data_IF_248430854912
#
_entry.id   IF_248430854912
#
_cell.length_a   1.000
_cell.length_b   1.000
_cell.length_c   1.000
_cell.angle_alpha   90.00
_cell.angle_beta   90.00
_cell.angle_gamma   90.00
#
_symmetry.space_group_name_H-M   'P 1'
#
loop_
_entity.id
_entity.type
_entity.pdbx_description
1 polymer ?
#
# COMPACT_ATOMS: atom_id res chain seq x y z
N UNK A 1 12.22 -1.08 19.37
CA UNK A 1 12.78 -0.41 18.71
C UNK A 1 12.18 1.08 17.32
N UNK A 2 11.92 1.86 17.91
CA UNK A 2 11.65 2.90 16.80
C UNK A 2 11.95 3.05 15.82
N UNK A 3 11.96 2.70 14.15
CA UNK A 3 12.70 2.55 13.48
C UNK A 3 12.39 4.15 12.25
N UNK A 4 13.23 5.17 12.65
CA UNK A 4 13.30 6.39 11.93
C UNK A 4 13.08 6.37 10.47
N UNK A 5 12.24 6.94 10.42
CA UNK A 5 11.40 6.74 8.31
C UNK A 5 11.52 8.67 8.31
N UNK A 6 13.16 8.72 7.98
CA UNK A 6 13.19 10.03 6.69
C UNK A 6 13.21 10.34 5.32
N UNK A 7 11.84 11.15 5.23
CA UNK A 7 12.29 11.91 4.12
C UNK A 7 11.53 11.39 2.35
N UNK A 8 10.67 11.67 2.26
CA UNK A 8 9.95 11.30 0.85
C UNK A 8 8.74 12.32 0.19
N UNK A 9 9.13 12.67 -0.38
CA UNK A 9 7.60 13.66 -0.99
C UNK A 9 6.44 12.47 -1.70
N UNK A 10 5.88 11.18 -1.10
CA UNK A 10 5.17 10.29 -2.20
C UNK A 10 3.73 11.17 -1.93
N UNK A 11 3.00 11.43 -3.39
CA UNK A 11 1.68 10.90 -3.02
C UNK A 11 0.66 9.71 -2.75
N UNK A 12 0.27 9.50 -2.02
CA UNK A 12 -0.61 7.41 -1.75
C UNK A 12 -2.05 7.95 -1.92
N UNK A 13 -2.58 6.63 -2.60
CA UNK A 13 -4.16 6.31 -2.22
C UNK A 13 -3.99 5.18 -2.07
N UNK A 14 -4.58 4.35 -1.46
CA UNK A 14 -4.31 3.24 -0.93
C UNK A 14 -5.55 2.32 -0.89
N UNK A 15 -5.76 1.01 -2.06
CA UNK A 15 -6.57 -0.03 -2.08
C UNK A 15 -6.20 -1.24 -1.48
N UNK A 16 -7.27 -1.82 -0.72
CA UNK A 16 -7.08 -3.64 -0.79
C UNK A 16 -7.86 -4.31 -1.21
N UNK A 17 -7.56 -5.06 -1.93
CA UNK A 17 -8.02 -6.09 -3.14
C UNK A 17 -8.09 -7.59 -2.49
N UNK A 18 -9.17 -8.35 -2.28
CA UNK A 18 -8.88 -9.79 -2.54
C UNK A 18 -9.14 -10.54 -3.32
N UNK A 19 -8.79 -10.71 -4.38
CA UNK A 19 -8.54 -11.95 -5.58
C UNK A 19 -9.30 -13.30 -5.11
N UNK A 20 -10.19 -13.70 -5.56
CA UNK A 20 -10.81 -15.42 -5.35
C UNK A 20 -10.31 -15.71 -6.73
N UNK A 21 -9.72 -16.82 -6.80
CA UNK A 21 -9.30 -17.47 -7.79
C UNK A 21 -10.75 -18.19 -8.38
N UNK A 22 -10.57 -17.78 -9.42
CA UNK A 22 -11.83 -18.87 -10.54
C UNK A 22 -11.13 -19.84 -11.23
N UNK A 23 -11.66 -20.87 -11.16
CA UNK A 23 -10.79 -22.11 -11.90
C UNK A 23 -12.18 -22.50 -13.17
N UNK A 24 -11.23 -22.83 -13.79
CA UNK A 24 -11.87 -23.56 -15.42
C UNK A 24 -12.37 -22.16 -16.37
N UNK A 25 -11.51 -21.00 -17.18
CA UNK A 25 -11.95 -21.24 -18.70
C UNK A 25 -10.92 -21.94 -19.54
N UNK A 26 -10.86 -22.96 -20.19
CA UNK A 26 -9.84 -23.09 -21.31
C UNK A 26 -10.40 -22.25 -22.75
N UNK A 27 -9.82 -20.95 -22.58
CA UNK A 27 -10.53 -19.98 -24.18
C UNK A 27 -9.45 -18.62 -23.43
N UNK A 28 -8.67 -18.31 -24.35
CA UNK A 28 -7.83 -17.02 -24.36
C UNK A 28 -8.84 -15.88 -24.02
N UNK A 29 -8.71 -15.36 -23.35
CA UNK A 29 -9.26 -13.90 -23.27
C UNK A 29 -7.94 -13.35 -22.87
N UNK A 30 -7.57 -12.93 -23.66
CA UNK A 30 -6.61 -11.60 -23.66
C UNK A 30 -7.40 -9.99 -22.99
N UNK A 31 -7.58 -9.88 -22.06
CA UNK A 31 -8.00 -8.93 -21.30
C UNK A 31 -6.68 -8.22 -21.05
N UNK A 32 -6.03 -7.72 -22.18
CA UNK A 32 -5.31 -6.00 -21.95
C UNK A 32 -5.94 -5.57 -21.48
N UNK A 33 -6.07 -5.45 -19.88
CA UNK A 33 -6.58 -4.26 -19.18
C UNK A 33 -5.52 -2.91 -19.38
N UNK A 34 -6.12 -2.18 -20.58
CA UNK A 34 -5.09 -1.07 -20.60
C UNK A 34 -5.72 -0.10 -20.50
N UNK A 35 -6.06 -0.25 -19.03
CA UNK A 35 -6.70 0.87 -18.37
C UNK A 35 -6.62 1.10 -16.76
N UNK A 36 -5.48 0.41 -16.28
CA UNK A 36 -5.32 0.66 -14.60
C UNK A 36 -4.90 1.83 -14.49
N UNK A 37 -4.94 2.68 -15.41
CA UNK A 37 -4.70 4.40 -15.18
C UNK A 37 -6.18 4.86 -14.52
N UNK A 38 -6.64 3.99 -14.25
CA UNK A 38 -8.22 4.34 -13.39
C UNK A 38 -8.47 4.18 -11.56
N UNK A 39 -9.09 5.53 -11.03
CA UNK A 39 -9.52 5.37 -9.82
C UNK A 39 -9.83 3.93 -8.84
N UNK A 40 -9.21 3.65 -8.29
CA UNK A 40 -9.39 2.63 -7.41
C UNK A 40 -11.02 2.65 -6.92
N UNK A 41 -11.68 1.71 -7.10
CA UNK A 41 -13.36 1.43 -7.00
C UNK A 41 -13.69 0.28 -6.09
N UNK A 42 -14.43 0.15 -5.24
CA UNK A 42 -14.92 -0.86 -3.99
C UNK A 42 -15.27 -2.15 -4.98
N UNK A 43 -15.12 -3.10 -4.78
CA UNK A 43 -15.28 -4.48 -5.11
C UNK A 43 -15.95 -5.23 -4.03
N UNK A 44 -16.88 -6.61 -3.99
CA UNK A 44 -17.28 -7.65 -2.99
C UNK A 44 -15.79 -7.75 -1.80
N UNK A 45 -14.74 -7.65 -2.32
CA UNK A 45 -13.61 -8.57 -1.43
C UNK A 45 -12.89 -6.92 -1.06
N UNK A 46 -13.62 -5.77 -0.83
CA UNK A 46 -12.27 -4.40 -0.84
C UNK A 46 -12.40 -4.68 1.00
N UNK A 47 -11.46 -4.85 1.63
CA UNK A 47 -11.98 -4.31 2.72
C UNK A 47 -11.68 -2.97 3.31
N UNK A 48 -10.65 -2.58 2.77
CA UNK A 48 -10.73 -0.46 2.86
C UNK A 48 -10.04 0.11 1.57
N UNK A 49 -10.41 1.39 1.76
CA UNK A 49 -9.95 2.19 0.70
C UNK A 49 -10.10 3.30 1.31
N UNK A 50 -9.09 4.24 0.79
CA UNK A 50 -8.78 5.75 0.97
C UNK A 50 -7.78 6.58 -0.07
N UNK A 51 -9.01 6.89 -0.32
CA UNK A 51 -8.81 8.05 -1.68
C UNK A 51 -8.03 9.35 -1.50
N UNK A 52 -8.19 9.84 -0.18
CA UNK A 52 -7.67 11.06 0.18
C UNK A 52 -8.41 12.40 -0.66
N UNK A 53 -9.83 12.38 -0.77
CA UNK A 53 -10.05 13.16 -1.42
C UNK A 53 -10.68 14.31 -0.86
N UNK A 54 -11.05 14.01 0.63
CA UNK A 54 -11.52 15.43 1.39
C UNK A 54 -10.23 15.53 2.23
N UNK A 55 -10.72 17.19 1.92
CA UNK A 55 -9.38 17.71 3.28
C UNK A 55 -9.93 18.10 4.59
N UNK A 56 -10.91 17.63 4.88
CA UNK A 56 -11.81 17.99 6.38
C UNK A 56 -12.02 16.47 6.73
N UNK A 57 -11.89 15.30 6.04
CA UNK A 57 -11.62 14.07 6.44
C UNK A 57 -10.23 13.15 6.09
N UNK A 58 -9.36 13.41 5.39
CA UNK A 58 -8.39 12.45 4.35
C UNK A 58 -8.17 11.44 5.11
N UNK A 59 -8.64 10.85 6.10
CA UNK A 59 -8.50 9.39 6.39
C UNK A 59 -9.94 8.86 6.12
N UNK A 60 -10.91 8.97 5.46
CA UNK A 60 -11.80 8.76 4.62
C UNK A 60 -12.06 7.18 4.23
N UNK A 61 -12.26 6.18 5.07
CA UNK A 61 -12.44 4.54 4.62
C UNK A 61 -13.81 4.47 3.34
N UNK A 62 -13.86 4.95 2.04
CA UNK A 62 -14.50 4.69 0.75
C UNK A 62 -15.14 3.49 0.68
N UNK A 63 -14.80 2.38 1.46
CA UNK A 63 -15.08 0.81 1.13
C UNK A 63 -17.00 0.22 1.92
N UNK A 64 -16.66 1.01 2.72
CA UNK A 64 -17.71 1.07 3.52
C UNK A 64 -18.08 0.50 4.67
N UNK A 65 -16.58 0.03 5.17
CA UNK A 65 -16.24 -1.11 6.30
C UNK A 65 -15.75 0.05 7.48
N UNK A 66 -15.91 1.07 7.36
CA UNK A 66 -15.57 2.01 8.87
C UNK A 66 -14.07 2.13 9.36
N UNK A 67 -13.29 2.08 8.33
CA UNK A 67 -12.06 1.59 8.65
C UNK A 67 -10.70 2.56 8.23
N UNK A 68 -11.40 3.69 8.87
CA UNK A 68 -11.29 5.06 8.87
C UNK A 68 -9.84 5.37 9.40
N UNK A 69 -8.77 6.17 8.82
CA UNK A 69 -7.51 6.22 9.03
C UNK A 69 -7.35 8.12 9.82
N UNK A 70 -6.44 7.74 10.70
CA UNK A 70 -5.52 9.14 11.62
C UNK A 70 -4.32 9.66 10.41
N UNK A 71 -4.83 10.62 10.17
CA UNK A 71 -3.28 11.36 9.57
C UNK A 71 -2.52 12.04 10.03
N UNK A 72 -1.24 11.91 10.06
CA UNK A 72 -0.31 12.51 10.61
C UNK A 72 1.12 13.05 9.76
N UNK A 73 1.06 14.73 9.89
CA UNK A 73 2.38 14.92 9.22
C UNK A 73 2.36 15.29 7.86
N UNK A 74 1.39 14.73 6.85
CA UNK A 74 1.37 14.94 5.64
C UNK A 74 0.42 16.46 4.89
N UNK A 75 0.72 16.12 3.82
CA UNK A 75 0.19 17.91 3.21
C UNK A 75 -0.62 16.98 2.04
N UNK A 76 -1.29 17.74 1.71
CA UNK A 76 -2.71 17.56 0.45
C UNK A 76 -2.13 17.81 -0.77
N UNK A 77 -2.37 16.66 -2.11
CA UNK A 77 -1.79 17.48 -3.08
C UNK A 77 -2.66 16.60 -4.04
N UNK A 78 -2.67 16.83 -5.27
CA UNK A 78 -3.35 16.54 -6.63
C UNK A 78 -2.94 15.00 -6.87
N UNK A 79 -4.29 14.01 -6.64
CA UNK A 79 -3.69 12.44 -6.87
C UNK A 79 -3.91 12.22 -8.52
N UNK A 80 -3.83 11.46 -9.10
CA UNK A 80 -3.98 10.87 -10.16
C UNK A 80 -5.58 10.44 -10.10
N UNK A 81 -6.40 10.55 -9.44
CA UNK A 81 -7.45 10.19 -9.00
C UNK A 81 -8.24 11.02 -8.00
N UNK A 82 -8.47 12.66 -8.36
CA UNK A 82 -8.84 13.12 -6.88
C UNK A 82 -8.13 14.02 -5.93
N UNK A 83 -7.92 13.69 -4.72
CA UNK A 83 -6.69 13.97 -3.97
C UNK A 83 -5.78 12.87 -3.65
N UNK A 84 -4.87 13.43 -3.05
CA UNK A 84 -3.69 12.33 -2.23
C UNK A 84 -3.17 13.02 -1.15
N UNK A 85 -2.58 12.38 -0.33
CA UNK A 85 -1.29 12.78 0.70
C UNK A 85 0.29 12.93 0.24
N UNK A 86 1.12 13.68 0.22
CA UNK A 86 2.20 14.01 -0.03
C UNK A 86 3.01 14.02 1.64
N UNK A 87 3.79 12.65 1.60
CA UNK A 87 4.95 11.85 2.14
C UNK A 87 6.34 12.51 2.73
N UNK A 88 6.55 13.99 2.63
CA UNK A 88 8.19 14.79 2.52
C UNK A 88 8.51 13.89 3.86
N UNK A 89 8.34 13.89 4.67
CA UNK A 89 9.01 13.45 6.06
C UNK A 89 9.75 14.31 6.47
N UNK A 90 9.57 15.71 6.11
CA UNK A 90 10.46 16.77 6.03
C UNK A 90 10.56 17.34 7.67
N UNK A 91 12.00 17.56 8.56
CA UNK A 91 12.04 17.93 9.17
C UNK A 91 12.31 16.58 10.32
N UNK A 92 11.42 16.48 11.74
CA UNK A 92 11.33 15.60 12.57
C UNK A 92 9.92 15.01 12.50
N UNK A 93 9.28 15.22 12.05
CA UNK A 93 7.36 14.90 11.68
C UNK A 93 7.72 13.95 10.82
N UNK A 94 6.91 12.68 11.12
CA UNK A 94 7.25 11.33 10.21
C UNK A 94 5.72 11.25 10.10
N UNK A 95 5.49 11.37 8.57
CA UNK A 95 4.63 11.28 7.74
C UNK A 95 4.05 9.50 8.04
N UNK A 96 2.67 9.38 7.99
CA UNK A 96 1.77 8.83 7.85
C UNK A 96 0.57 8.22 8.49
N UNK A 97 -0.47 7.71 7.36
CA UNK A 97 -1.96 7.46 7.86
C UNK A 97 -1.96 6.07 9.00
N UNK A 98 -2.53 6.68 10.10
CA UNK A 98 -2.22 5.11 10.66
C UNK A 98 -4.00 4.58 10.32
N UNK A 99 -4.47 3.70 10.29
CA UNK A 99 -5.38 2.71 10.36
C UNK A 99 -5.23 1.74 11.56
N UNK A 100 -6.54 1.95 12.95
CA UNK A 100 -6.70 1.43 13.79
C UNK A 100 -6.73 0.10 13.77
N UNK A 101 -6.29 -0.99 14.52
CA UNK A 101 -6.09 -2.39 14.16
C UNK A 101 -8.13 -3.14 14.15
N UNK A 102 -7.74 -4.03 12.87
CA UNK A 102 -9.32 -4.40 12.96
C UNK A 102 -8.81 -5.68 12.55
N UNK A 103 -10.07 -6.70 13.06
CA UNK A 103 -10.26 -8.14 12.98
C UNK A 103 -10.33 -8.60 11.16
N UNK A 104 -11.11 -7.37 10.67
CA UNK A 104 -10.91 -8.19 9.03
C UNK A 104 -10.07 -7.71 8.43
N UNK A 105 -8.26 -7.02 8.96
CA UNK A 105 -7.13 -7.07 8.41
C UNK A 105 -6.50 -8.03 9.26
N UNK A 106 -6.61 -9.49 9.50
CA UNK A 106 -6.09 -10.76 9.48
C UNK A 106 -6.28 -11.73 8.63
N UNK A 107 -6.99 -11.52 7.60
CA UNK A 107 -6.73 -12.02 6.43
C UNK A 107 -6.00 -13.09 5.63
N UNK A 108 -5.38 -14.19 5.65
CA UNK A 108 -4.37 -14.90 5.55
C UNK A 108 -4.13 -14.84 3.78
N UNK A 109 -5.13 -14.65 3.14
CA UNK A 109 -4.60 -14.08 1.47
C UNK A 109 -5.25 -12.51 1.48
N UNK A 110 -4.56 -11.42 0.57
CA UNK A 110 -4.76 -10.02 0.96
C UNK A 110 -3.81 -9.42 -0.15
N UNK A 111 -4.38 -8.82 -1.04
CA UNK A 111 -3.76 -7.72 -1.78
C UNK A 111 -3.72 -6.22 -1.44
N UNK A 112 -2.39 -5.54 -1.46
CA UNK A 112 -2.29 -3.93 -1.17
C UNK A 112 -1.95 -3.25 -2.21
N UNK A 113 -2.70 -2.61 -2.98
CA UNK A 113 -2.66 -1.78 -4.21
C UNK A 113 -2.22 -0.48 -3.47
N UNK A 114 -1.35 0.38 -4.28
CA UNK A 114 -0.82 1.63 -3.75
C UNK A 114 -0.84 2.71 -5.29
N UNK A 115 -1.19 3.28 -5.58
CA UNK A 115 -1.34 4.22 -6.56
C UNK A 115 -0.25 5.15 -5.84
N UNK A 116 0.77 5.03 -6.33
CA UNK A 116 2.17 6.42 -5.84
C UNK A 116 2.77 6.90 -6.81
N UNK A 117 3.20 8.28 -6.45
CA UNK A 117 4.11 8.90 -7.23
C UNK A 117 5.39 9.51 -6.43
N UNK A 118 6.42 8.72 -7.05
CA UNK A 118 7.82 8.75 -6.52
C UNK A 118 8.61 10.15 -7.09
N UNK A 119 9.05 11.56 -6.04
CA UNK A 119 9.64 12.26 -6.77
C UNK A 119 11.10 12.38 -7.27
N UNK A 120 11.74 11.76 -6.19
CA UNK A 120 13.21 11.71 -5.89
C UNK A 120 13.81 10.12 -5.71
N UNK A 121 15.07 9.78 -5.67
CA UNK A 121 15.41 8.47 -5.46
C UNK A 121 15.50 8.40 -4.18
N UNK A 122 15.42 6.81 -3.54
CA UNK A 122 15.76 6.43 -2.47
C UNK A 122 17.31 6.29 -1.88
N UNK A 123 17.74 7.20 -1.16
CA UNK A 123 18.85 6.61 -0.45
C UNK A 123 18.70 5.61 0.90
N UNK A 124 19.03 4.79 1.17
CA UNK A 124 19.02 3.81 1.78
C UNK A 124 19.07 4.44 3.54
N UNK A 125 17.98 4.14 4.25
CA UNK A 125 17.22 2.82 4.19
C UNK A 125 16.09 2.77 3.48
N UNK A 126 15.49 1.68 3.33
CA UNK A 126 14.30 1.52 2.41
C UNK A 126 13.08 2.31 2.96
N UNK A 127 12.32 2.86 2.20
CA UNK A 127 11.28 3.15 2.19
C UNK A 127 9.72 2.47 2.58
N UNK A 128 9.07 2.40 3.71
CA UNK A 128 7.70 2.04 3.96
C UNK A 128 6.38 2.64 3.07
N UNK A 129 5.58 2.12 2.68
CA UNK A 129 4.74 2.41 1.81
C UNK A 129 4.04 1.77 2.78
N UNK A 130 3.23 0.36 3.01
CA UNK A 130 2.30 0.09 4.08
C UNK A 130 3.22 -0.98 4.66
N UNK A 131 2.54 -0.61 6.26
CA UNK A 131 3.11 -1.43 6.96
C UNK A 131 1.96 -1.71 8.06
N UNK A 132 1.94 -3.08 7.96
CA UNK A 132 1.06 -4.24 9.07
C UNK A 132 1.75 -4.50 9.98
N UNK A 133 3.12 -3.93 10.54
CA UNK A 133 3.56 -4.68 11.56
C UNK A 133 2.97 -4.43 13.00
N UNK A 134 2.39 -5.14 13.51
CA UNK A 134 1.49 -4.74 15.10
C UNK A 134 2.73 -4.74 15.78
N UNK A 135 2.01 -3.97 16.94
CA UNK A 135 3.14 -3.55 18.02
C UNK A 135 3.04 -5.00 18.95
N UNK A 136 2.33 -5.87 18.62
CA UNK A 136 2.43 -7.33 19.88
C UNK A 136 3.12 -8.66 19.03
N UNK A 137 3.55 -8.71 17.94
CA UNK A 137 4.55 -9.57 16.99
C UNK A 137 3.30 -11.05 16.61
N UNK A 138 2.27 -10.06 15.92
CA UNK A 138 1.50 -10.89 15.25
C UNK A 138 2.11 -10.58 13.31
N UNK A 139 1.72 -11.90 12.41
CA UNK A 139 2.38 -11.73 11.18
C UNK A 139 2.65 -10.32 10.71
N UNK A 140 4.02 -9.45 10.21
CA UNK A 140 3.99 -8.59 9.51
C UNK A 140 3.68 -8.53 8.25
N UNK A 141 2.81 -7.57 7.46
CA UNK A 141 3.33 -7.73 6.43
C UNK A 141 3.63 -6.47 5.68
N UNK A 142 4.75 -5.90 4.94
CA UNK A 142 4.71 -4.57 4.62
C UNK A 142 4.89 -4.86 3.06
N UNK A 143 4.60 -3.50 2.80
CA UNK A 143 5.14 -3.02 1.27
C UNK A 143 5.77 -1.89 0.96
N UNK A 144 6.98 -1.87 0.45
CA UNK A 144 8.56 -1.27 1.07
C UNK A 144 8.90 -0.82 -0.70
N UNK A 145 9.22 0.07 -0.60
CA UNK A 145 10.94 0.97 -2.03
C UNK A 145 11.84 0.40 -1.46
N UNK A 146 13.15 -0.77 -1.83
CA UNK A 146 14.43 -0.84 -1.56
C UNK A 146 15.02 0.36 -2.20
N UNK A 147 16.24 0.71 -2.21
CA UNK A 147 17.18 1.19 -3.01
C UNK A 147 17.22 1.25 -3.63
N UNK A 148 17.33 2.13 -4.63
CA UNK A 148 17.33 2.04 -6.51
C UNK A 148 15.79 1.52 -6.62
N UNK A 149 14.62 2.13 -5.57
CA UNK A 149 13.34 2.07 -6.16
C UNK A 149 12.38 1.00 -6.40
N UNK A 150 12.93 -0.27 -5.83
CA UNK A 150 12.45 -1.34 -6.43
C UNK A 150 11.61 -1.78 -4.81
N UNK A 151 10.28 -2.03 -5.83
CA UNK A 151 9.40 -2.62 -4.81
C UNK A 151 9.44 -3.95 -4.16
N UNK A 152 9.75 -3.82 -2.37
CA UNK A 152 9.76 -4.60 -2.40
C UNK A 152 8.54 -5.69 -1.05
N UNK A 153 8.22 -6.51 -1.08
CA UNK A 153 7.21 -7.20 0.07
C UNK A 153 8.30 -8.05 0.79
N UNK A 154 6.97 -8.01 2.45
CA UNK A 154 7.79 -9.00 3.30
C UNK A 154 6.50 -9.13 3.70
N UNK A 155 6.32 -10.83 4.26
CA UNK A 155 5.67 -11.69 5.03
C UNK A 155 6.36 -12.46 6.37
N UNK A 156 5.88 -11.75 7.42
CA UNK A 156 6.72 -12.46 8.72
C UNK A 156 5.61 -13.73 9.15
N UNK A 157 5.86 -14.33 9.97
CA UNK A 157 4.63 -15.63 10.71
C UNK A 157 5.40 -15.37 11.99
N UNK A 158 4.33 -15.46 12.66
CA UNK A 158 4.66 -15.53 14.27
C UNK A 158 5.64 -16.58 14.86
N UNK A 159 6.61 -16.62 15.39
CA UNK A 159 7.65 -17.25 15.98
C UNK A 159 8.28 -17.99 14.86
N UNK A 160 8.22 -17.60 13.86
CA UNK A 160 9.15 -18.68 12.86
C UNK A 160 10.18 -17.73 11.89
N UNK A 161 11.31 -18.15 11.66
CA UNK A 161 12.46 -17.60 10.59
C UNK A 161 12.34 -18.73 9.66
N UNK A 162 10.90 -18.50 8.74
CA UNK A 162 11.43 -17.91 7.54
C UNK A 162 10.11 -16.84 7.40
N UNK A 163 10.84 -15.47 7.17
CA UNK A 163 10.48 -14.22 6.37
C UNK A 163 10.71 -15.33 4.81
N UNK A 164 9.28 -14.58 4.37
CA UNK A 164 9.13 -14.37 2.99
C UNK A 164 9.00 -13.24 2.29
N UNK A 165 9.90 -13.04 1.86
CA UNK A 165 10.34 -11.77 0.69
C UNK A 165 10.45 -11.87 -1.08
N UNK A 166 9.69 -10.61 -1.41
CA UNK A 166 9.38 -10.65 -2.82
C UNK A 166 10.57 -9.29 -3.56
N UNK A 167 10.66 -9.50 -4.52
CA UNK A 167 11.38 -7.99 -5.28
C UNK A 167 10.86 -7.87 -6.82
N UNK A 168 10.34 -6.70 -7.02
CA UNK A 168 10.34 -6.56 -7.96
C UNK A 168 11.00 -5.98 -9.04
N UNK A 169 11.69 -6.88 -9.71
CA UNK A 169 12.46 -6.87 -11.02
C UNK A 169 12.89 -5.40 -11.63
N UNK A 170 11.69 -4.51 -11.87
CA UNK A 170 11.60 -3.25 -12.44
C UNK A 170 11.68 -2.27 -11.21
N UNK A 171 12.19 -1.03 -11.59
CA UNK A 171 12.27 -0.21 -10.40
C UNK A 171 11.13 0.97 -10.68
N UNK A 172 10.97 1.40 -9.58
CA UNK A 172 9.33 2.53 -9.64
C UNK A 172 10.24 4.08 -10.45
N UNK A 173 9.42 4.12 -11.91
CA UNK A 173 9.91 5.59 -12.89
C UNK A 173 9.96 6.74 -11.57
N UNK A 174 10.53 7.44 -11.61
CA UNK A 174 10.32 8.79 -10.82
C UNK A 174 9.41 10.13 -11.90
N UNK A 175 8.75 10.27 -10.82
CA UNK A 175 7.98 11.67 -11.76
C UNK A 175 6.67 11.20 -12.80
N UNK A 176 6.20 9.80 -12.12
CA UNK A 176 4.98 9.27 -12.98
C UNK A 176 4.60 8.67 -11.98
N UNK A 177 3.25 8.53 -12.26
CA UNK A 177 2.42 7.61 -11.54
C UNK A 177 2.21 6.01 -11.33
N UNK A 178 2.49 5.54 -10.56
CA UNK A 178 2.47 3.62 -10.47
C UNK A 178 1.85 3.48 -9.85
N UNK A 179 0.81 2.01 -10.40
CA UNK A 179 0.01 1.42 -9.08
C UNK A 179 1.01 0.31 -9.12
N UNK A 180 1.19 0.56 -8.02
CA UNK A 180 2.10 -1.40 -6.60
C UNK A 180 1.24 -1.83 -6.25
N UNK A 181 0.98 -3.00 -6.85
CA UNK A 181 0.43 -4.35 -6.25
C UNK A 181 1.09 -5.37 -5.55
N UNK A 182 1.15 -6.00 -4.15
CA UNK A 182 1.33 -6.70 -3.62
C UNK A 182 0.41 -7.88 -3.32
N UNK A 183 0.35 -8.87 -3.96
CA UNK A 183 -0.29 -10.10 -3.26
C UNK A 183 0.12 -11.08 -2.17
N UNK A 184 -0.14 -11.53 -1.09
CA UNK A 184 -0.15 -12.33 -0.32
C UNK A 184 -1.03 -13.36 -0.89
N UNK A 185 -1.17 -14.75 -0.73
CA UNK A 185 -1.39 -15.85 -0.74
C UNK A 185 -0.42 -16.86 0.13
N UNK A 186 -1.20 -17.24 1.30
CA UNK A 186 -0.62 -18.57 1.39
C UNK A 186 -1.35 -19.93 0.84
N UNK A 187 -0.52 -20.75 0.12
CA UNK A 187 -1.09 -21.91 -0.38
C UNK A 187 -1.22 -22.56 0.59
N UNK A 188 -2.20 -23.35 0.79
CA UNK A 188 -2.34 -24.05 2.54
C UNK A 188 -1.59 -25.46 1.56
#
# INVERSE_FOLDING_TARGET
>A
MKQVINNLNVNKSIMIVMFVMLWLIPGIALSQVKDHCGCFITDANTIGLWHFDDPLDPGYDSSGHGHHGIVYGTAFATGICGGALKFDGAGSVNDYVKIPFHADFLSEQMTFEALVYITDDIASPSQLIIDMYGDAGGPGRQLALETGLFPYGLCDTPGADPHYECISPDAVPIGEWVNLALVFDVAG
#
